data_IF_796078169307
#
_entry.id   IF_796078169307
#
_cell.length_a   1.000
_cell.length_b   1.000
_cell.length_c   1.000
_cell.angle_alpha   90.00
_cell.angle_beta   90.00
_cell.angle_gamma   90.00
#
_symmetry.space_group_name_H-M   'P 1'
#
loop_
_entity.id
_entity.type
_entity.pdbx_description
1 polymer ?
#
# COMPACT_ATOMS: atom_id res chain seq x y z
N UNK A 1 -11.63 8.97 -5.60
CA UNK A 1 -10.58 9.90 -4.36
C UNK A 1 -10.48 10.06 -3.02
N UNK A 2 -10.20 9.92 -2.09
CA UNK A 2 -10.36 10.29 -0.49
C UNK A 2 -8.91 11.21 -0.13
N UNK A 3 -9.30 12.36 0.33
CA UNK A 3 -8.14 13.40 1.05
C UNK A 3 -8.80 13.26 1.92
N UNK A 4 -7.44 12.86 2.71
CA UNK A 4 -7.51 13.17 4.53
C UNK A 4 -6.14 13.95 5.15
N UNK A 5 -6.83 15.00 5.40
CA UNK A 5 -5.81 16.14 6.13
C UNK A 5 -6.11 16.24 8.06
N UNK A 6 -4.93 16.98 8.19
CA UNK A 6 -4.76 17.21 9.64
C UNK A 6 -5.89 18.37 9.63
N UNK A 7 -7.03 18.91 10.52
CA UNK A 7 -7.45 20.00 10.54
C UNK A 7 -7.40 20.34 12.31
N UNK A 8 -7.91 21.55 12.73
CA UNK A 8 -7.77 22.05 14.11
C UNK A 8 -9.53 22.69 14.19
N UNK A 9 -9.95 21.98 15.41
CA UNK A 9 -11.27 22.85 15.62
C UNK A 9 -10.86 24.44 16.29
N UNK A 10 -12.13 24.83 16.71
CA UNK A 10 -12.36 26.11 17.22
C UNK A 10 -11.66 26.18 18.62
N UNK A 11 -11.77 25.29 19.28
CA UNK A 11 -11.50 24.90 20.89
C UNK A 11 -10.09 24.15 21.08
N UNK A 12 -9.10 24.50 19.75
CA UNK A 12 -7.72 23.63 19.03
C UNK A 12 -7.56 22.43 19.44
N UNK A 13 -8.54 21.53 19.31
CA UNK A 13 -8.23 20.05 19.01
C UNK A 13 -8.38 19.78 17.92
N UNK A 14 -7.00 18.83 17.53
CA UNK A 14 -6.81 18.53 16.34
C UNK A 14 -7.45 17.33 16.02
N UNK A 15 -7.90 17.28 14.73
CA UNK A 15 -9.08 16.05 14.05
C UNK A 15 -8.46 16.29 12.62
N UNK A 16 -8.92 14.65 12.19
CA UNK A 16 -8.83 14.03 10.94
C UNK A 16 -9.74 14.28 9.79
N UNK A 17 -9.51 15.32 9.14
CA UNK A 17 -10.17 15.90 8.27
C UNK A 17 -10.22 14.53 6.26
N UNK A 18 -11.20 14.33 6.29
CA UNK A 18 -11.90 12.86 5.59
C UNK A 18 -12.50 13.73 4.18
N UNK A 19 -11.99 14.27 3.32
CA UNK A 19 -12.59 14.81 2.17
C UNK A 19 -13.29 14.10 1.20
N UNK A 20 -14.33 13.78 1.03
CA UNK A 20 -15.30 12.68 -0.10
C UNK A 20 -15.03 13.62 -1.52
N UNK A 21 -14.21 12.93 -2.45
CA UNK A 21 -14.40 13.81 -3.65
C UNK A 21 -15.09 13.16 -4.74
N UNK A 22 -15.69 14.14 -5.38
CA UNK A 22 -16.22 12.93 -6.67
C UNK A 22 -15.92 12.17 -7.48
N UNK A 23 -16.50 11.10 -8.02
CA UNK A 23 -15.79 9.78 -8.25
C UNK A 23 -17.02 9.31 -9.29
N UNK A 24 -16.69 9.42 -10.85
CA UNK A 24 -17.81 8.93 -11.67
C UNK A 24 -17.83 7.31 -11.12
N UNK A 25 -18.99 6.90 -10.86
CA UNK A 25 -19.83 5.62 -10.73
C UNK A 25 -19.76 4.99 -9.19
N UNK A 26 -19.36 5.91 -8.49
CA UNK A 26 -19.97 6.09 -6.72
C UNK A 26 -20.90 6.91 -6.47
N UNK A 27 -21.90 6.09 -6.00
CA UNK A 27 -22.90 6.57 -5.10
C UNK A 27 -22.38 7.34 -3.58
N UNK A 28 -21.35 8.27 -3.94
CA UNK A 28 -20.76 9.21 -2.86
C UNK A 28 -21.87 9.63 -1.46
N UNK A 29 -23.10 9.97 -1.96
CA UNK A 29 -24.32 10.17 -1.17
C UNK A 29 -24.60 9.11 -0.04
N UNK A 30 -24.58 8.03 -0.78
CA UNK A 30 -25.03 6.21 0.23
C UNK A 30 -23.90 6.13 0.75
N UNK A 31 -22.53 6.04 0.31
CA UNK A 31 -21.21 6.03 1.07
C UNK A 31 -21.16 6.90 2.06
N UNK A 32 -21.38 8.42 2.16
CA UNK A 32 -21.29 9.37 3.09
C UNK A 32 -22.09 8.64 4.13
N UNK A 33 -23.79 8.51 3.95
CA UNK A 33 -24.85 8.72 4.83
C UNK A 33 -23.99 7.12 5.75
N UNK A 34 -24.14 6.01 5.21
CA UNK A 34 -23.40 4.71 5.74
C UNK A 34 -22.50 5.26 6.54
N UNK A 35 -21.36 5.72 5.84
CA UNK A 35 -20.27 5.82 7.41
C UNK A 35 -20.77 6.86 8.40
N UNK A 36 -21.39 7.98 7.98
CA UNK A 36 -22.24 8.45 9.14
C UNK A 36 -22.86 7.66 10.59
N UNK A 37 -23.70 7.06 9.68
CA UNK A 37 -25.11 6.22 10.35
C UNK A 37 -24.34 5.40 11.17
N UNK A 38 -23.21 4.89 10.65
CA UNK A 38 -22.49 3.71 11.42
C UNK A 38 -21.80 4.27 12.74
N UNK A 39 -21.21 5.30 12.68
CA UNK A 39 -20.28 5.63 13.60
C UNK A 39 -20.53 6.63 14.60
N UNK A 40 -21.79 7.22 14.10
CA UNK A 40 -21.95 9.00 14.87
C UNK A 40 -22.11 8.18 16.32
N UNK A 41 -22.36 7.39 16.59
CA UNK A 41 -23.15 6.80 18.33
C UNK A 41 -22.14 5.85 18.58
N UNK A 42 -21.12 5.31 17.78
CA UNK A 42 -19.92 4.49 17.89
C UNK A 42 -18.82 5.07 19.07
N UNK A 43 -18.71 4.59 20.04
CA UNK A 43 -18.02 4.69 21.03
C UNK A 43 -16.90 2.98 21.56
N UNK A 44 -16.19 2.85 20.80
CA UNK A 44 -15.18 2.16 20.96
C UNK A 44 -13.89 2.36 21.32
N UNK A 45 -13.00 1.69 21.97
CA UNK A 45 -11.66 1.96 22.13
C UNK A 45 -10.59 1.39 21.04
N UNK A 46 -11.31 0.09 20.23
CA UNK A 46 -10.21 0.35 19.07
C UNK A 46 -11.12 0.62 17.59
N UNK A 47 -11.56 1.59 17.51
CA UNK A 47 -12.52 2.15 16.36
C UNK A 47 -12.12 3.59 16.76
N UNK A 48 -11.66 4.15 15.51
CA UNK A 48 -11.57 5.35 15.54
C UNK A 48 -13.04 6.75 15.34
N UNK A 49 -12.65 7.33 16.62
CA UNK A 49 -14.65 7.78 17.12
C UNK A 49 -14.53 9.00 15.90
N UNK A 50 -16.14 9.00 15.06
CA UNK A 50 -16.51 10.48 14.52
C UNK A 50 -16.77 11.36 15.53
N UNK A 51 -16.19 12.68 15.16
CA UNK A 51 -16.12 13.98 15.61
C UNK A 51 -17.45 14.45 15.29
N UNK A 52 -17.23 14.43 13.93
CA UNK A 52 -18.34 15.20 13.33
C UNK A 52 -18.62 15.16 12.10
N UNK A 53 -19.57 15.85 11.32
CA UNK A 53 -19.71 15.64 9.88
C UNK A 53 -20.25 16.89 9.22
N UNK A 54 -19.80 17.56 8.10
CA UNK A 54 -20.33 18.06 7.28
C UNK A 54 -21.00 18.13 6.03
N UNK A 55 -22.35 18.46 5.32
CA UNK A 55 -22.75 18.26 4.66
C UNK A 55 -23.38 19.15 3.59
N UNK A 56 -22.88 19.84 2.86
CA UNK A 56 -23.36 21.28 2.62
C UNK A 56 -23.32 21.03 0.91
N UNK A 57 -24.27 21.88 0.43
CA UNK A 57 -24.56 22.17 -1.05
C UNK A 57 -24.19 23.70 -1.67
N UNK A 58 -23.27 23.72 -2.13
CA UNK A 58 -23.37 25.52 -2.20
C UNK A 58 -23.50 25.89 -3.98
N UNK A 59 -23.72 26.75 -4.55
CA UNK A 59 -23.46 26.95 -5.96
C UNK A 59 -22.21 27.64 -5.93
N UNK A 60 -21.48 27.30 -6.99
CA UNK A 60 -20.13 27.67 -7.85
C UNK A 60 -20.08 28.62 -9.52
N UNK A 61 -19.15 29.34 -9.28
CA UNK A 61 -19.64 29.42 -10.62
C UNK A 61 -18.43 29.22 -11.61
N UNK A 62 -18.56 28.12 -12.48
CA UNK A 62 -17.86 27.41 -13.61
C UNK A 62 -17.97 27.85 -14.66
N UNK A 63 -16.76 27.64 -15.53
CA UNK A 63 -16.82 27.60 -17.12
C UNK A 63 -16.97 26.45 -17.69
N UNK A 64 -18.09 26.43 -18.29
CA UNK A 64 -18.19 25.48 -19.22
C UNK A 64 -18.73 25.59 -20.61
N UNK A 65 -17.90 25.49 -21.50
CA UNK A 65 -18.01 25.53 -23.08
C UNK A 65 -17.85 27.36 -23.52
N UNK A 66 -16.84 27.83 -22.59
CA UNK A 66 -16.50 29.09 -23.10
C UNK A 66 -17.72 30.09 -22.12
N UNK A 67 -18.35 29.48 -21.60
CA UNK A 67 -19.44 30.27 -20.63
C UNK A 67 -19.95 30.00 -18.90
N UNK A 68 -20.06 31.22 -18.11
CA UNK A 68 -19.55 30.73 -16.67
C UNK A 68 -21.39 30.48 -16.39
N UNK A 69 -21.64 29.44 -15.71
CA UNK A 69 -22.63 29.14 -15.09
C UNK A 69 -22.54 27.68 -13.63
N UNK A 70 -23.68 28.62 -12.98
CA UNK A 70 -23.92 27.99 -11.30
C UNK A 70 -24.03 26.58 -12.02
N UNK A 71 -23.41 26.12 -11.03
CA UNK A 71 -23.06 24.38 -10.69
C UNK A 71 -23.46 24.12 -9.40
N UNK A 72 -23.90 23.66 -8.92
CA UNK A 72 -24.31 22.64 -7.44
C UNK A 72 -23.06 22.26 -7.38
N UNK A 73 -22.40 22.42 -6.17
CA UNK A 73 -21.57 22.11 -5.53
C UNK A 73 -21.39 21.38 -4.16
N UNK A 74 -21.54 19.70 -4.30
CA UNK A 74 -21.76 19.38 -2.89
C UNK A 74 -20.40 18.50 -2.34
N UNK A 75 -20.22 19.46 -0.91
CA UNK A 75 -19.04 19.23 0.14
C UNK A 75 -19.64 17.94 1.06
N UNK A 76 -18.86 16.72 1.15
CA UNK A 76 -18.70 16.09 2.49
C UNK A 76 -17.58 15.94 2.75
N UNK A 77 -17.73 16.46 4.53
CA UNK A 77 -16.58 16.06 5.19
C UNK A 77 -16.93 15.21 6.15
N UNK A 78 -15.93 14.26 6.94
CA UNK A 78 -16.09 13.42 7.65
C UNK A 78 -14.83 14.24 8.93
N UNK A 79 -15.26 14.27 10.07
CA UNK A 79 -13.97 14.57 11.23
C UNK A 79 -13.96 13.24 12.15
N UNK A 80 -12.67 13.02 12.40
CA UNK A 80 -12.40 11.83 13.22
C UNK A 80 -11.80 12.28 13.97
N UNK A 81 -11.22 11.48 15.17
CA UNK A 81 -10.70 12.02 15.98
C UNK A 81 -9.18 11.48 15.53
N UNK A 82 -7.83 12.48 16.17
CA UNK A 82 -6.54 12.26 14.98
C UNK A 82 -5.77 11.45 15.85
N UNK A 83 -5.44 10.60 15.06
CA UNK A 83 -4.60 9.42 16.08
C UNK A 83 -3.10 9.68 15.39
N UNK A 84 -2.11 10.15 16.16
CA UNK A 84 -0.86 10.95 15.72
C UNK A 84 0.37 9.54 15.34
N UNK A 85 0.11 8.26 15.55
CA UNK A 85 0.79 7.02 15.01
C UNK A 85 0.41 7.02 13.45
N UNK A 86 -0.44 7.44 12.88
CA UNK A 86 -0.82 7.37 11.28
C UNK A 86 -1.77 6.42 10.96
N UNK A 87 -1.35 6.21 9.54
CA UNK A 87 -2.22 4.98 9.47
C UNK A 87 -1.93 3.54 9.34
N UNK A 88 -2.14 2.56 9.62
CA UNK A 88 -2.41 1.32 9.69
C UNK A 88 -0.95 0.70 8.23
N UNK A 89 -1.53 1.13 6.94
CA UNK A 89 -1.11 0.75 5.57
C UNK A 89 0.45 0.73 5.64
N UNK A 90 0.73 2.39 6.08
CA UNK A 90 2.33 2.37 6.12
C UNK A 90 3.18 1.21 6.86
N UNK A 91 2.43 1.11 7.93
CA UNK A 91 2.99 -0.06 8.70
C UNK A 91 2.92 -1.66 8.12
N UNK A 92 1.88 -2.10 7.55
CA UNK A 92 1.27 -3.21 6.55
C UNK A 92 2.28 -3.04 5.28
N UNK A 93 2.68 -1.78 4.83
CA UNK A 93 3.37 -1.25 3.44
C UNK A 93 5.06 -1.84 3.43
N UNK A 94 5.43 -1.41 5.20
CA UNK A 94 6.64 -1.68 5.53
C UNK A 94 6.84 -3.36 5.88
N UNK A 95 6.13 -3.57 6.02
CA UNK A 95 6.18 -5.25 6.57
C UNK A 95 5.95 -6.01 5.33
N UNK A 96 5.76 -5.48 4.51
CA UNK A 96 5.06 -6.70 3.00
C UNK A 96 6.67 -6.46 2.15
N UNK A 97 6.71 -5.01 2.10
CA UNK A 97 8.05 -4.84 1.46
C UNK A 97 9.45 -5.43 1.94
N UNK A 98 9.61 -5.76 3.25
CA UNK A 98 10.66 -6.24 3.91
C UNK A 98 10.18 -7.97 3.57
N UNK A 99 9.48 -8.35 3.61
CA UNK A 99 8.97 -9.68 3.55
C UNK A 99 9.38 -10.39 1.74
N UNK A 100 8.95 -9.39 0.83
CA UNK A 100 9.20 -9.52 -0.33
C UNK A 100 10.95 -9.28 -0.82
N UNK A 101 11.33 -8.44 -0.01
CA UNK A 101 12.75 -8.22 -0.09
C UNK A 101 13.92 -9.52 0.36
N UNK A 102 13.18 -10.08 1.58
CA UNK A 102 13.85 -11.24 1.86
C UNK A 102 13.85 -12.20 1.27
N UNK A 103 12.43 -12.29 0.42
CA UNK A 103 12.31 -13.97 0.05
C UNK A 103 13.14 -13.62 -1.59
N UNK A 104 13.55 -12.23 -2.02
CA UNK A 104 13.76 -12.19 -3.53
C UNK A 104 15.31 -12.93 -2.70
N UNK A 105 16.54 -12.12 -1.88
CA UNK A 105 17.52 -12.68 -0.91
C UNK A 105 17.75 -13.83 -0.84
N UNK A 106 16.59 -14.46 -0.71
CA UNK A 106 16.52 -15.92 -0.73
C UNK A 106 16.85 -17.03 -1.26
N UNK A 107 15.84 -16.44 -2.90
CA UNK A 107 16.38 -16.70 -3.97
C UNK A 107 17.35 -16.21 -5.04
N UNK A 108 18.06 -15.18 -4.76
CA UNK A 108 19.26 -15.04 -5.25
C UNK A 108 20.39 -15.89 -4.61
N UNK A 109 20.48 -16.22 -3.10
CA UNK A 109 21.09 -16.86 -2.44
C UNK A 109 21.28 -18.40 -2.98
N UNK A 110 19.59 -18.74 -3.38
CA UNK A 110 19.51 -20.67 -3.78
C UNK A 110 20.30 -20.05 -5.10
N UNK A 111 20.35 -19.83 -6.06
CA UNK A 111 20.96 -19.42 -7.18
C UNK A 111 22.35 -19.39 -7.39
N UNK A 112 22.68 -19.01 -6.62
CA UNK A 112 24.40 -18.35 -6.38
C UNK A 112 25.10 -20.34 -5.21
N UNK A 113 24.69 -20.34 -4.24
CA UNK A 113 24.57 -21.72 -3.62
C UNK A 113 24.64 -23.04 -5.00
N UNK A 114 23.30 -23.16 -5.67
CA UNK A 114 23.51 -23.77 -7.10
C UNK A 114 24.78 -24.17 -8.10
N UNK A 115 24.91 -22.89 -8.29
CA UNK A 115 25.77 -22.70 -9.41
C UNK A 115 27.74 -22.55 -8.60
N UNK A 116 27.67 -22.78 -7.38
CA UNK A 116 28.70 -22.84 -6.75
C UNK A 116 28.66 -24.67 -6.76
N UNK A 117 28.11 -25.05 -6.40
CA UNK A 117 27.40 -26.61 -6.37
C UNK A 117 27.97 -27.57 -7.94
N UNK A 118 27.67 -26.55 -8.72
CA UNK A 118 27.34 -27.12 -10.67
C UNK A 118 29.29 -27.02 -10.40
N UNK A 119 29.74 -25.50 -10.76
CA UNK A 119 31.35 -25.33 -10.41
C UNK A 119 32.09 -26.36 -9.79
N UNK A 120 31.62 -26.77 -8.57
CA UNK A 120 32.86 -27.88 -7.83
C UNK A 120 32.41 -29.18 -8.89
N UNK A 121 30.67 -29.31 -8.79
CA UNK A 121 30.73 -31.15 -9.16
C UNK A 121 31.26 -31.06 -10.75
N UNK A 122 31.89 -29.85 -11.83
CA UNK A 122 32.26 -30.02 -13.23
C UNK A 122 33.39 -30.10 -12.85
N UNK A 123 34.54 -29.47 -11.85
CA UNK A 123 35.84 -29.63 -11.41
C UNK A 123 36.18 -31.29 -11.21
N UNK A 124 35.32 -31.83 -10.64
CA UNK A 124 35.40 -33.45 -10.08
C UNK A 124 35.33 -34.05 -11.01
N UNK A 125 34.40 -33.83 -12.06
CA UNK A 125 34.41 -34.78 -13.41
C UNK A 125 35.50 -34.66 -14.15
N UNK A 126 36.23 -33.49 -14.70
CA UNK A 126 37.46 -33.34 -15.26
C UNK A 126 38.74 -33.98 -14.78
N UNK A 127 38.77 -34.03 -13.31
CA UNK A 127 39.69 -34.28 -12.59
C UNK A 127 39.62 -35.92 -12.79
N UNK A 128 38.56 -36.55 -12.81
CA UNK A 128 38.18 -38.10 -12.67
C UNK A 128 38.38 -38.49 -14.14
N UNK A 129 37.91 -37.57 -15.34
CA UNK A 129 38.39 -37.90 -16.64
C UNK A 129 40.04 -37.92 -17.09
N UNK A 130 40.68 -37.15 -16.61
CA UNK A 130 42.26 -36.76 -16.40
C UNK A 130 42.87 -38.12 -15.93
N UNK A 131 42.29 -38.72 -14.95
CA UNK A 131 43.05 -39.58 -14.21
C UNK A 131 42.36 -41.08 -15.21
N UNK A 132 41.53 -41.10 -15.58
CA UNK A 132 41.15 -42.37 -16.43
C UNK A 132 41.64 -43.02 -17.73
N UNK A 133 42.49 -41.55 -18.33
CA UNK A 133 43.50 -41.67 -19.35
C UNK A 133 44.90 -41.93 -19.02
N UNK A 134 45.22 -41.42 -17.84
CA UNK A 134 46.51 -41.93 -17.93
C UNK A 134 46.83 -43.29 -17.33
N UNK A 135 45.75 -44.00 -16.99
CA UNK A 135 45.62 -45.55 -16.54
C UNK A 135 45.43 -46.38 -18.02
N UNK A 136 44.81 -45.65 -18.90
CA UNK A 136 44.16 -46.86 -19.80
C UNK A 136 45.14 -46.97 -21.04
N UNK A 137 46.83 -46.09 -20.91
CA UNK A 137 47.77 -45.82 -21.84
C UNK A 137 49.41 -47.15 -21.49
N UNK A 138 48.91 -47.78 -20.34
CA UNK A 138 50.32 -48.67 -19.79
C UNK A 138 50.28 -50.20 -20.38
N UNK A 139 51.04 -49.98 -21.90
CA UNK A 139 51.41 -51.62 -22.22
C UNK A 139 51.47 -52.55 -21.29
N UNK A 140 51.05 -53.17 -21.62
CA UNK A 140 51.40 -54.75 -21.54
C UNK A 140 52.26 -55.19 -21.60
N UNK A 141 53.45 -55.40 -21.43
CA UNK A 141 54.45 -56.23 -21.97
C UNK A 141 54.69 -57.50 -21.26
#
# INVERSE_FOLDING_TARGET
>A
MILINQGMLQNGEVVAVKKLLVVPQINLDKQFKNEVFSLIDLNHRNIVKLIGYCYEIHKKLVESHGRYVFADTQERILCYEYLPRGSLDKYLYGILLYLILSLILVEYWLVLYQTRINSHRQIYLTSCSDTREKYTSAPYA
#
